data_IF_384263909887
#
_entry.id   IF_384263909887
#
_cell.length_a   1.000
_cell.length_b   1.000
_cell.length_c   1.000
_cell.angle_alpha   90.00
_cell.angle_beta   90.00
_cell.angle_gamma   90.00
#
_symmetry.space_group_name_H-M   'P 1'
#
loop_
_entity.id
_entity.type
_entity.pdbx_description
1 polymer ?
#
# COMPACT_ATOMS: atom_id res chain seq x y z
N UNK A 1 17.50 2.31 -0.73
CA UNK A 1 16.51 3.55 -1.69
C UNK A 1 16.85 4.99 -0.68
N UNK A 2 16.37 6.16 -1.61
CA UNK A 2 17.08 7.33 -0.88
C UNK A 2 15.57 8.35 -1.38
N UNK A 3 16.01 9.62 -1.00
CA UNK A 3 15.06 10.46 -0.82
C UNK A 3 14.73 10.37 -2.27
N UNK A 4 13.02 10.89 -2.86
CA UNK A 4 13.06 11.04 -4.08
C UNK A 4 11.64 12.28 -3.94
N UNK A 5 11.46 13.20 -5.34
CA UNK A 5 10.44 14.31 -5.09
C UNK A 5 10.07 14.10 -6.50
N UNK A 6 8.34 13.80 -6.21
CA UNK A 6 7.39 13.96 -6.92
C UNK A 6 7.44 15.39 -7.62
N UNK A 7 7.57 15.65 -8.63
CA UNK A 7 7.28 16.88 -9.26
C UNK A 7 6.83 17.30 -10.44
N UNK A 8 5.37 17.83 -10.86
CA UNK A 8 4.80 18.66 -11.83
C UNK A 8 4.28 20.04 -11.62
N UNK A 9 5.60 20.53 -12.53
CA UNK A 9 5.40 21.97 -12.50
C UNK A 9 4.22 22.65 -12.83
N UNK A 10 3.63 22.13 -14.00
CA UNK A 10 2.71 22.31 -14.31
C UNK A 10 1.59 22.32 -13.58
N UNK A 11 0.84 21.53 -12.49
CA UNK A 11 0.12 21.80 -11.54
C UNK A 11 0.31 22.35 -10.30
N UNK A 12 1.89 22.21 -9.93
CA UNK A 12 2.42 23.10 -8.93
C UNK A 12 2.11 22.26 -7.38
N UNK A 13 2.67 21.03 -7.89
CA UNK A 13 2.48 19.96 -7.45
C UNK A 13 4.01 19.66 -7.09
N UNK A 14 4.27 19.20 -5.72
CA UNK A 14 5.73 18.53 -5.36
C UNK A 14 5.37 17.89 -3.83
N UNK A 15 5.69 16.61 -4.01
CA UNK A 15 5.92 15.89 -2.80
C UNK A 15 7.02 14.79 -2.68
N UNK A 16 7.51 15.01 -1.49
CA UNK A 16 8.68 14.03 -0.97
C UNK A 16 8.12 12.53 -0.76
N UNK A 17 9.26 11.79 -1.56
CA UNK A 17 8.95 10.52 -1.32
C UNK A 17 10.31 10.24 -0.41
N UNK A 18 9.76 10.01 0.74
CA UNK A 18 10.96 9.53 1.97
C UNK A 18 10.45 8.28 2.35
N UNK A 19 11.97 7.45 1.91
CA UNK A 19 11.71 6.23 2.47
C UNK A 19 11.06 5.61 3.62
N UNK A 20 10.19 4.90 4.46
CA UNK A 20 9.56 4.30 5.20
C UNK A 20 8.37 5.40 5.84
N UNK A 21 8.34 6.30 5.18
CA UNK A 21 6.96 7.17 4.77
C UNK A 21 5.87 6.81 3.64
N UNK A 22 4.71 6.60 4.24
CA UNK A 22 3.54 6.67 2.70
C UNK A 22 2.50 8.23 2.84
N UNK A 23 2.98 8.70 1.99
CA UNK A 23 2.87 10.42 1.80
C UNK A 23 2.19 10.17 0.40
N UNK A 24 1.31 11.17 0.81
CA UNK A 24 -0.11 11.29 -0.41
C UNK A 24 -0.24 12.70 -0.96
N UNK A 25 -0.15 12.81 -1.93
CA UNK A 25 -0.46 14.61 -2.44
C UNK A 25 -1.88 13.84 -3.82
N UNK A 26 -2.86 14.96 -3.72
CA UNK A 26 -3.77 14.83 -4.29
C UNK A 26 -4.06 16.16 -5.28
N UNK A 27 -4.34 16.31 -6.61
CA UNK A 27 -4.79 17.33 -7.48
C UNK A 27 -5.88 17.05 -8.32
N UNK A 28 -6.51 17.78 -9.15
CA UNK A 28 -7.57 17.99 -9.97
C UNK A 28 -6.93 18.52 -11.17
N UNK A 29 -6.64 18.22 -12.33
CA UNK A 29 -5.98 18.85 -13.39
C UNK A 29 -7.21 19.31 -14.17
N UNK A 30 -6.74 20.80 -14.57
CA UNK A 30 -7.72 21.31 -15.09
C UNK A 30 -8.10 21.50 -16.80
N UNK A 31 -7.23 21.03 -17.04
CA UNK A 31 -6.42 20.81 -18.71
C UNK A 31 -6.11 19.11 -18.89
N UNK A 32 -6.46 19.38 -20.26
CA UNK A 32 -6.19 18.28 -21.09
C UNK A 32 -4.70 18.38 -21.46
N UNK A 33 -3.77 17.40 -21.77
CA UNK A 33 -2.28 17.54 -22.45
C UNK A 33 -1.33 16.95 -21.74
N UNK A 34 -0.01 16.78 -22.10
CA UNK A 34 0.97 15.59 -21.63
C UNK A 34 2.19 17.14 -20.84
N UNK A 35 2.06 16.55 -19.58
CA UNK A 35 2.61 17.21 -18.38
C UNK A 35 4.34 16.48 -18.18
N UNK A 36 5.40 17.29 -18.09
CA UNK A 36 6.73 16.55 -17.85
C UNK A 36 6.14 16.70 -16.21
N UNK A 37 7.04 15.69 -15.63
CA UNK A 37 7.04 14.97 -14.60
C UNK A 37 8.92 14.68 -14.28
N UNK A 38 8.69 15.27 -12.99
CA UNK A 38 10.26 15.16 -12.47
C UNK A 38 10.86 14.96 -11.17
N UNK A 39 11.98 14.13 -11.15
CA UNK A 39 12.59 14.01 -9.63
C UNK A 39 12.92 15.58 -9.08
N UNK A 40 12.76 15.81 -8.23
CA UNK A 40 12.99 17.34 -7.63
C UNK A 40 14.04 17.59 -6.00
N UNK A 41 14.61 15.80 -6.20
CA UNK A 41 15.64 15.94 -5.40
C UNK A 41 16.52 14.94 -5.24
N UNK A 42 17.94 15.31 -5.25
CA UNK A 42 19.22 14.80 -5.88
C UNK A 42 18.94 13.38 -4.96
N UNK A 43 18.55 12.21 -6.07
CA UNK A 43 18.65 10.62 -5.83
C UNK A 43 19.61 10.16 -6.21
N UNK A 44 20.89 10.54 -6.83
CA UNK A 44 21.62 9.79 -7.49
C UNK A 44 22.26 10.33 -8.61
N UNK A 45 23.47 9.80 -9.40
CA UNK A 45 23.69 9.95 -11.00
C UNK A 45 23.02 10.26 -11.72
N UNK A 46 21.93 9.33 -12.10
CA UNK A 46 20.65 9.36 -12.77
C UNK A 46 19.60 10.52 -12.37
N UNK A 47 19.62 11.38 -11.30
CA UNK A 47 18.73 12.21 -11.39
C UNK A 47 18.01 13.30 -12.01
N UNK A 48 18.83 13.83 -12.75
CA UNK A 48 18.33 14.18 -14.13
C UNK A 48 17.38 13.55 -15.31
N UNK A 49 17.71 12.25 -15.58
CA UNK A 49 17.04 11.68 -16.34
C UNK A 49 15.71 10.67 -15.49
N UNK A 50 15.67 10.60 -14.21
CA UNK A 50 14.50 10.40 -13.62
C UNK A 50 13.47 11.65 -13.75
N UNK A 51 12.74 10.89 -14.35
CA UNK A 51 11.32 12.18 -14.96
C UNK A 51 10.33 11.02 -16.02
N UNK A 52 9.04 11.79 -16.02
CA UNK A 52 7.98 11.31 -16.79
C UNK A 52 7.12 11.88 -17.12
N UNK A 53 5.86 11.60 -17.64
CA UNK A 53 4.47 12.28 -17.85
C UNK A 53 3.42 12.04 -17.44
N UNK A 54 2.88 13.11 -16.88
CA UNK A 54 1.54 12.66 -16.82
C UNK A 54 0.39 13.23 -17.62
N UNK A 55 -0.38 12.34 -18.64
CA UNK A 55 -1.41 12.32 -19.56
C UNK A 55 -2.74 12.56 -18.73
N UNK A 56 -3.22 14.27 -18.89
CA UNK A 56 -4.15 14.60 -18.60
C UNK A 56 -5.20 14.04 -20.19
N UNK A 57 -6.13 12.91 -20.16
CA UNK A 57 -7.19 12.30 -21.09
C UNK A 57 -8.86 12.91 -20.88
N UNK A 58 -9.40 13.15 -21.58
CA UNK A 58 -10.86 12.90 -21.73
C UNK A 58 -11.53 11.81 -20.84
N UNK A 59 -12.28 11.59 -19.81
CA UNK A 59 -12.69 10.53 -19.24
C UNK A 59 -13.26 9.36 -20.07
N UNK A 60 -13.80 9.76 -21.50
CA UNK A 60 -14.23 8.79 -22.52
C UNK A 60 -12.75 7.96 -23.34
N UNK A 61 -11.94 8.69 -23.37
CA UNK A 61 -10.66 8.47 -23.97
C UNK A 61 -9.47 7.54 -22.94
N UNK A 62 -9.73 8.12 -21.20
CA UNK A 62 -9.27 7.47 -20.47
C UNK A 62 -9.37 5.80 -20.15
N UNK A 63 -10.80 5.94 -20.62
CA UNK A 63 -11.62 4.51 -20.80
C UNK A 63 -11.31 3.44 -21.17
N UNK A 64 -11.19 3.79 -22.61
CA UNK A 64 -10.40 3.20 -23.75
C UNK A 64 -9.17 3.18 -23.68
N UNK A 65 -8.51 3.80 -23.47
CA UNK A 65 -6.92 3.70 -22.56
C UNK A 65 -6.78 2.58 -21.91
N UNK A 66 -7.86 2.16 -20.73
CA UNK A 66 -7.50 1.38 -19.86
C UNK A 66 -7.90 -0.16 -20.42
N UNK A 67 -8.83 -0.43 -21.08
CA UNK A 67 -9.58 -0.83 -21.83
C UNK A 67 -8.14 -1.69 -22.51
N UNK A 68 -7.27 -1.04 -23.29
CA UNK A 68 -6.47 -1.81 -24.38
C UNK A 68 -5.52 -1.99 -23.16
N UNK A 69 -5.19 -1.28 -22.02
CA UNK A 69 -3.99 -1.99 -21.62
C UNK A 69 -3.92 -3.50 -20.82
N UNK A 70 -4.98 -3.87 -21.06
CA UNK A 70 -5.47 -5.17 -20.94
C UNK A 70 -5.69 -5.35 -19.04
N UNK A 71 -6.82 -6.32 -18.61
CA UNK A 71 -7.11 -6.25 -17.33
C UNK A 71 -6.17 -6.54 -16.42
N UNK A 72 -4.52 -5.30 -15.65
CA UNK A 72 -3.90 -5.37 -14.85
C UNK A 72 -4.48 -5.78 -13.47
N UNK A 73 -4.12 -7.16 -13.38
CA UNK A 73 -4.53 -7.31 -11.99
C UNK A 73 -4.09 -6.50 -11.05
N UNK A 74 -5.32 -6.34 -10.09
CA UNK A 74 -5.30 -5.05 -9.00
C UNK A 74 -4.25 -5.36 -7.83
N UNK A 75 -3.66 -4.00 -7.15
CA UNK A 75 -2.70 -4.77 -6.26
C UNK A 75 -3.00 -5.40 -5.26
N UNK A 76 -4.57 -5.78 -5.23
CA UNK A 76 -5.02 -6.47 -4.08
C UNK A 76 -5.67 -7.66 -4.53
N UNK A 77 -5.14 -8.47 -5.88
CA UNK A 77 -5.62 -9.70 -5.96
C UNK A 77 -4.23 -9.70 -6.88
N UNK A 78 -3.48 -9.09 -6.75
CA UNK A 78 -1.41 -9.35 -6.82
C UNK A 78 -1.10 -9.45 -5.37
N UNK A 79 -1.58 -9.16 -4.14
CA UNK A 79 -1.18 -9.22 -2.56
C UNK A 79 -1.87 -10.39 -2.42
N UNK A 80 -3.14 -10.58 -2.89
CA UNK A 80 -4.05 -12.18 -2.40
C UNK A 80 -2.83 -13.14 -2.95
N UNK A 81 -2.34 -13.59 -3.90
CA UNK A 81 -1.44 -14.46 -4.33
C UNK A 81 -0.34 -14.40 -3.31
N UNK A 82 0.29 -12.99 -3.58
CA UNK A 82 1.43 -12.89 -2.15
C UNK A 82 1.35 -13.54 -1.09
N UNK A 83 0.14 -13.12 -0.18
CA UNK A 83 -0.42 -13.53 1.04
C UNK A 83 -0.39 -14.75 1.19
N UNK A 84 -1.03 -15.72 -0.03
CA UNK A 84 -0.54 -17.01 -0.05
C UNK A 84 0.62 -17.86 0.26
N UNK A 85 1.51 -17.56 -1.23
CA UNK A 85 2.53 -17.48 -1.48
C UNK A 85 3.88 -17.52 0.40
N UNK A 86 3.63 -16.47 0.66
CA UNK A 86 4.29 -16.06 1.84
C UNK A 86 4.11 -16.69 3.09
N UNK A 87 2.74 -17.63 3.04
CA UNK A 87 2.23 -18.62 4.46
C UNK A 87 1.27 -17.96 5.39
N UNK A 88 1.51 -16.58 4.70
CA UNK A 88 0.42 -15.26 6.17
C UNK A 88 -1.35 -16.21 6.05
N UNK A 89 -1.63 -17.08 5.18
CA UNK A 89 -3.12 -17.05 5.19
C UNK A 89 -2.97 -18.80 5.98
N UNK A 90 -1.86 -19.72 6.14
CA UNK A 90 -1.57 -20.18 7.54
C UNK A 90 -2.19 -19.76 8.96
N UNK A 91 -1.63 -18.61 8.93
CA UNK A 91 -1.97 -18.13 10.67
C UNK A 91 -3.02 -17.33 10.29
N UNK A 92 -3.31 -16.50 9.43
CA UNK A 92 -4.45 -15.07 9.73
C UNK A 92 -6.07 -15.57 8.52
N UNK A 93 -5.77 -17.17 8.31
CA UNK A 93 -6.73 -17.61 7.40
C UNK A 93 -8.05 -18.08 8.20
N UNK A 94 -9.13 -18.24 7.45
CA UNK A 94 -10.08 -18.78 8.24
C UNK A 94 -10.22 -20.27 9.10
N UNK A 95 -9.15 -21.52 7.76
CA UNK A 95 -8.49 -22.52 8.74
C UNK A 95 -7.21 -22.32 9.09
N UNK A 96 -6.75 -21.21 9.56
CA UNK A 96 -5.51 -20.98 10.60
C UNK A 96 -5.18 -22.23 11.25
N UNK A 97 -4.08 -22.77 11.78
CA UNK A 97 -3.64 -23.61 12.77
C UNK A 97 -3.07 -23.13 13.85
N UNK A 98 -2.50 -21.87 13.72
CA UNK A 98 -1.90 -21.05 14.79
C UNK A 98 -2.73 -19.39 15.08
N UNK A 99 -3.51 -19.43 16.33
CA UNK A 99 -4.17 -18.41 16.53
C UNK A 99 -3.65 -17.41 16.56
N UNK A 100 -3.83 -16.78 15.18
CA UNK A 100 -3.51 -15.51 15.17
C UNK A 100 -4.54 -14.08 15.17
N UNK A 101 -4.54 -12.80 14.48
CA UNK A 101 -5.95 -12.61 15.32
C UNK A 101 -6.37 -11.79 13.57
N UNK A 102 -7.76 -11.95 13.91
CA UNK A 102 -8.32 -11.83 12.18
C UNK A 102 -7.96 -10.62 11.66
N UNK A 103 -7.70 -10.65 10.17
CA UNK A 103 -7.46 -9.38 9.57
C UNK A 103 -8.71 -9.30 8.81
N UNK A 104 -9.88 -9.56 8.73
CA UNK A 104 -11.04 -9.24 8.02
C UNK A 104 -12.08 -7.85 8.72
N UNK A 105 -11.84 -7.50 7.76
CA UNK A 105 -12.47 -5.65 8.28
C UNK A 105 -11.36 -5.48 9.08
N UNK A 106 -10.12 -5.41 9.57
CA UNK A 106 -8.88 -4.70 10.14
C UNK A 106 -8.76 -3.57 9.90
N UNK A 107 -8.79 -3.71 8.42
CA UNK A 107 -8.59 -1.90 8.37
C UNK A 107 -8.83 -0.25 8.86
N UNK A 108 -8.56 0.33 9.72
CA UNK A 108 -9.73 1.48 9.86
C UNK A 108 -10.18 0.84 11.32
N UNK A 109 -9.87 -0.10 11.97
CA UNK A 109 -10.63 -0.56 12.88
C UNK A 109 -9.46 -0.21 14.28
N UNK A 110 -9.73 -0.53 15.57
CA UNK A 110 -9.29 0.16 17.20
C UNK A 110 -9.16 -1.57 17.18
N UNK A 111 -7.56 -1.76 17.69
CA UNK A 111 -6.73 -2.61 18.00
C UNK A 111 -6.15 -2.38 18.80
N UNK A 112 -6.69 -3.34 20.12
CA UNK A 112 -6.18 -3.30 21.49
C UNK A 112 -4.74 -3.73 21.38
N UNK A 113 -3.89 -3.46 22.58
CA UNK A 113 -2.34 -3.97 22.24
C UNK A 113 -2.26 -4.43 23.48
N UNK A 114 -1.19 -5.93 23.89
CA UNK A 114 -1.11 -6.24 24.67
C UNK A 114 -0.37 -4.94 26.14
N UNK A 115 0.78 -3.90 25.33
CA UNK A 115 0.74 -2.71 26.46
C UNK A 115 -0.34 -2.05 27.00
N UNK A 116 -1.76 -2.19 26.92
CA UNK A 116 -3.14 -1.99 26.82
C UNK A 116 -3.39 -0.35 26.39
N UNK A 117 -2.03 0.03 25.21
CA UNK A 117 -2.57 0.81 24.45
C UNK A 117 -3.47 0.39 23.44
N UNK A 118 -4.54 1.63 22.62
CA UNK A 118 -5.18 1.22 21.66
C UNK A 118 -4.72 1.78 20.33
N UNK A 119 -4.35 1.42 19.22
CA UNK A 119 -3.84 1.92 17.94
C UNK A 119 -5.12 1.63 16.94
N UNK A 120 -4.90 2.33 15.67
CA UNK A 120 -5.92 2.78 14.64
C UNK A 120 -4.95 1.56 13.68
N UNK A 121 -5.59 0.53 13.02
CA UNK A 121 -4.68 -0.52 12.12
C UNK A 121 -4.82 0.11 10.76
N UNK A 122 -4.54 1.42 10.61
CA UNK A 122 -3.86 2.14 9.55
C UNK A 122 -2.72 1.65 8.70
N UNK A 123 -2.42 1.91 7.73
CA UNK A 123 -1.21 1.49 6.81
C UNK A 123 -0.04 1.17 8.10
N UNK A 124 -0.03 2.24 8.44
CA UNK A 124 1.44 2.38 9.06
C UNK A 124 1.68 1.21 9.80
N UNK A 125 0.79 0.62 10.93
CA UNK A 125 0.54 -0.33 11.61
C UNK A 125 0.39 -1.40 11.00
N UNK A 126 0.04 -1.75 9.65
CA UNK A 126 -0.63 -2.88 8.71
C UNK A 126 1.36 -3.34 8.54
N UNK A 127 2.17 -2.04 8.02
CA UNK A 127 3.51 -2.29 7.42
C UNK A 127 4.79 -2.72 8.78
N UNK A 128 4.05 -1.92 9.62
CA UNK A 128 5.01 -2.27 10.93
C UNK A 128 4.41 -3.93 11.86
N UNK A 129 3.15 -4.39 11.46
CA UNK A 129 3.34 -5.97 11.54
C UNK A 129 3.81 -6.05 11.06
N UNK A 130 4.10 -6.50 9.81
CA UNK A 130 4.84 -7.37 8.59
C UNK A 130 6.13 -7.11 8.93
N UNK A 131 6.89 -6.15 8.94
CA UNK A 131 8.01 -5.72 8.95
C UNK A 131 8.43 -5.84 10.34
N UNK A 132 7.83 -5.24 11.71
CA UNK A 132 8.43 -5.20 13.12
C UNK A 132 7.38 -5.82 13.66
N UNK A 133 6.96 -6.82 13.66
CA UNK A 133 5.84 -7.71 14.52
C UNK A 133 6.01 -7.72 15.93
N UNK A 134 7.39 -7.77 16.68
CA UNK A 134 6.94 -7.87 18.01
C UNK A 134 7.11 -6.05 18.54
N UNK A 135 6.87 -5.01 17.16
CA UNK A 135 6.80 -3.85 17.85
C UNK A 135 5.58 -3.89 18.55
N UNK A 136 4.56 -4.13 17.99
CA UNK A 136 3.42 -3.74 18.48
C UNK A 136 2.00 -4.79 18.44
N UNK A 137 2.45 -5.93 20.00
CA UNK A 137 1.77 -7.05 19.94
C UNK A 137 -0.14 -6.95 20.62
N UNK A 138 -0.87 -7.77 19.29
CA UNK A 138 -2.31 -7.64 19.26
C UNK A 138 -2.56 -8.05 21.00
N UNK A 139 -3.30 -7.49 21.91
CA UNK A 139 -3.82 -8.13 23.19
C UNK A 139 -4.21 -9.43 23.26
N UNK A 140 -3.84 -10.53 23.63
CA UNK A 140 -4.36 -11.91 23.91
C UNK A 140 -3.91 -13.07 22.95
N UNK A 141 -2.60 -12.48 22.28
CA UNK A 141 -1.85 -13.29 20.87
C UNK A 141 -0.91 -13.66 21.11
N UNK A 142 -0.07 -14.63 21.24
CA UNK A 142 1.50 -14.97 21.57
C UNK A 142 2.46 -14.08 20.46
N UNK A 143 3.53 -13.81 20.11
CA UNK A 143 4.30 -12.98 19.65
C UNK A 143 5.10 -14.36 18.41
N UNK A 144 4.66 -14.77 17.74
CA UNK A 144 4.82 -15.82 17.53
C UNK A 144 4.73 -15.44 15.38
N UNK A 145 4.79 -13.97 15.23
CA UNK A 145 4.37 -13.41 13.32
C UNK A 145 5.98 -13.81 13.42
N UNK A 146 6.39 -14.08 12.19
CA UNK A 146 8.23 -13.84 11.74
C UNK A 146 8.39 -12.52 11.02
N UNK A 147 9.22 -11.95 11.32
CA UNK A 147 9.57 -10.61 10.54
C UNK A 147 9.98 -10.70 8.83
N UNK A 148 9.10 -9.79 8.41
CA UNK A 148 9.29 -9.98 6.90
C UNK A 148 10.30 -9.00 6.58
N UNK A 149 11.18 -8.44 7.22
CA UNK A 149 12.22 -7.19 6.97
C UNK A 149 13.27 -8.13 6.19
N UNK A 150 13.44 -6.91 4.74
CA UNK A 150 14.50 -7.66 3.95
C UNK A 150 14.21 -9.08 3.02
N UNK A 151 12.63 -9.64 3.23
CA UNK A 151 12.51 -10.66 2.91
C UNK A 151 11.82 -9.97 1.62
N UNK A 152 11.06 -9.58 1.44
CA UNK A 152 10.12 -8.68 0.87
C UNK A 152 10.48 -7.05 -0.10
N UNK A 153 10.02 -7.07 -1.24
CA UNK A 153 10.10 -5.49 -1.63
C UNK A 153 9.12 -4.79 -1.09
N UNK A 154 9.48 -3.06 -1.33
CA UNK A 154 8.32 -2.17 -1.04
C UNK A 154 7.27 -2.42 -2.01
N UNK A 155 7.13 -2.60 -2.74
CA UNK A 155 5.95 -2.97 -4.14
C UNK A 155 5.06 -4.04 -3.33
N UNK A 156 5.55 -4.86 -3.50
CA UNK A 156 5.45 -6.32 -2.53
C UNK A 156 4.52 -6.02 -1.44
N UNK A 157 5.38 -5.36 -0.22
CA UNK A 157 4.48 -5.02 0.90
C UNK A 157 3.56 -4.13 0.41
N UNK A 158 3.30 -3.24 -0.18
CA UNK A 158 2.16 -2.52 -0.76
C UNK A 158 1.37 -3.17 -1.28
N UNK A 159 1.61 -4.33 -2.05
CA UNK A 159 0.27 -5.18 -2.32
C UNK A 159 -0.15 -5.76 -1.74
N UNK A 160 0.72 -6.22 -0.41
CA UNK A 160 0.01 -6.72 0.78
C UNK A 160 -1.16 -6.09 1.72
N UNK A 161 -0.58 -5.10 1.84
CA UNK A 161 -1.00 -3.60 2.61
C UNK A 161 -2.47 -3.69 2.19
N UNK A 162 -2.22 -3.62 0.38
CA UNK A 162 -3.58 -3.76 -0.17
C UNK A 162 -4.37 -4.39 -0.39
N UNK A 163 -4.40 -5.82 -0.21
CA UNK A 163 -5.20 -6.81 -0.39
C UNK A 163 -5.89 -7.33 1.19
N UNK A 164 -5.06 -6.74 2.41
CA UNK A 164 -5.68 -6.36 3.61
C UNK A 164 -6.66 -5.66 4.32
N UNK A 165 -6.02 -4.37 3.06
CA UNK A 165 -7.04 -3.10 3.04
C UNK A 165 -8.90 -3.72 2.54
N UNK A 166 -8.24 -4.21 1.29
CA UNK A 166 -9.54 -5.27 0.72
C UNK A 166 -10.49 -6.01 0.97
N UNK A 167 -10.24 -6.74 2.71
CA UNK A 167 -10.20 -7.28 3.42
C UNK A 167 -11.50 -6.84 3.86
N UNK A 168 -11.78 -5.58 4.19
CA UNK A 168 -13.10 -4.57 4.69
C UNK A 168 -14.10 -4.33 4.20
N UNK A 169 -14.35 -5.36 3.15
CA UNK A 169 -15.68 -4.81 1.75
C UNK A 169 -16.35 -6.09 1.38
N UNK A 170 -16.21 -7.43 2.21
CA UNK A 170 -17.33 -8.26 2.31
C UNK A 170 -18.62 -8.51 3.46
N UNK A 171 -18.88 -7.72 3.87
CA UNK A 171 -19.90 -7.56 5.08
C UNK A 171 -21.44 -6.80 4.75
N UNK A 172 -22.25 -7.08 3.57
CA UNK A 172 -23.32 -6.31 3.97
C UNK A 172 -24.41 -5.54 2.75
N UNK A 173 -24.29 -6.50 1.29
CA UNK A 173 -25.19 -6.43 0.96
C UNK A 173 -26.38 -7.55 0.89
N UNK A 174 -27.36 -7.65 1.78
CA UNK A 174 -28.17 -8.72 2.05
C UNK A 174 -29.95 -8.04 2.64
N UNK A 175 -30.72 -8.60 1.50
CA UNK A 175 -32.02 -7.90 1.85
C UNK A 175 -32.60 -6.49 1.10
#
# INVERSE_FOLDING_TARGET
DVIHSFFVPAFRVKQDAVPGRSTRVWFTPTREGRFRLFCAEYCGTQHSAMGGWIVVMKPEDFTGWLARQGESTSLAEQGAALFRALGCSGCHGPSGQVRAPSLDGLFGRPVPLESRQTVIANEAYIRDSILMPQKQIVAGYAPVMPSFDGLIEESELQMLVAYIRSMGGSGGDGG
#
